data_IF_267169900381
#
_entry.id   IF_267169900381
#
_cell.length_a   1.000
_cell.length_b   1.000
_cell.length_c   1.000
_cell.angle_alpha   90.00
_cell.angle_beta   90.00
_cell.angle_gamma   90.00
#
_symmetry.space_group_name_H-M   'P 1'
#
loop_
_entity.id
_entity.type
_entity.pdbx_description
1 polymer ?
#
# COMPACT_ATOMS: atom_id res chain seq x y z
N UNK A 1 -3.46 -11.11 -1.72
CA UNK A 1 -3.70 -9.88 -1.20
C UNK A 1 -4.37 -8.63 -2.12
N UNK A 2 -5.04 -8.49 -0.98
CA UNK A 2 -6.04 -6.96 -1.78
C UNK A 2 -5.90 -6.09 -1.38
N UNK A 3 -5.65 -5.20 -2.78
CA UNK A 3 -5.12 -3.77 -2.50
C UNK A 3 -6.41 -3.10 -2.68
N UNK A 4 -6.81 -1.87 -1.68
CA UNK A 4 -8.12 -1.51 -1.95
C UNK A 4 -7.77 -0.61 -2.89
N UNK A 5 -9.89 -0.47 -3.67
CA UNK A 5 -9.59 0.27 -4.69
C UNK A 5 -9.46 1.49 -4.73
N UNK A 6 -9.42 2.41 -3.54
CA UNK A 6 -8.81 3.70 -3.74
C UNK A 6 -7.09 3.45 -3.91
N UNK A 7 -6.38 1.92 -3.16
CA UNK A 7 -5.08 2.35 -3.32
C UNK A 7 -4.70 1.69 -4.88
N UNK A 8 -5.73 1.28 -5.56
CA UNK A 8 -5.11 0.50 -6.85
C UNK A 8 -4.91 1.59 -7.53
N UNK A 9 -5.55 2.65 -7.54
CA UNK A 9 -4.96 3.65 -8.26
C UNK A 9 -3.50 3.62 -8.56
N UNK A 10 -2.77 3.94 -7.58
CA UNK A 10 -1.57 4.05 -7.41
C UNK A 10 -0.59 3.27 -6.94
N UNK A 11 -0.94 2.07 -6.51
CA UNK A 11 -0.59 0.84 -6.54
C UNK A 11 -1.20 -0.36 -7.21
N UNK A 12 -0.28 -1.05 -8.05
CA UNK A 12 -0.23 -2.71 -8.13
C UNK A 12 0.66 -3.64 -7.92
N UNK A 13 -0.15 -5.29 -7.80
CA UNK A 13 0.00 -5.92 -7.37
C UNK A 13 1.04 -6.39 -8.40
N UNK A 14 2.07 -7.13 -8.53
CA UNK A 14 3.08 -7.49 -9.52
C UNK A 14 3.37 -8.81 -8.88
N UNK A 15 3.27 -10.37 -9.82
CA UNK A 15 3.82 -11.40 -9.53
C UNK A 15 5.22 -11.66 -9.68
N UNK A 16 6.31 -12.07 -9.65
CA UNK A 16 7.97 -12.12 -10.06
C UNK A 16 7.56 -13.93 -10.38
N UNK A 17 8.61 -14.30 -10.81
CA UNK A 17 8.58 -15.47 -11.78
C UNK A 17 8.22 -16.73 -10.92
N UNK A 18 8.57 -16.54 -9.92
CA UNK A 18 8.58 -17.49 -8.38
C UNK A 18 6.99 -17.50 -7.64
N UNK A 19 5.79 -16.59 -8.54
CA UNK A 19 4.54 -16.82 -8.16
C UNK A 19 4.74 -15.94 -6.80
N UNK A 20 5.63 -14.62 -6.41
CA UNK A 20 5.75 -14.03 -4.93
C UNK A 20 4.96 -12.69 -5.69
N UNK A 21 3.85 -12.21 -4.97
CA UNK A 21 2.63 -11.36 -5.55
C UNK A 21 3.73 -9.78 -3.99
N UNK A 22 4.15 -9.07 -4.97
CA UNK A 22 4.73 -7.70 -4.91
C UNK A 22 3.95 -6.70 -4.95
N UNK A 23 3.36 -5.42 -4.04
CA UNK A 23 3.00 -4.60 -4.21
C UNK A 23 3.92 -3.23 -5.41
N UNK A 24 3.74 -2.97 -5.83
CA UNK A 24 4.26 -1.99 -6.70
C UNK A 24 3.47 -0.78 -6.68
N UNK A 25 4.46 0.25 -6.36
CA UNK A 25 3.96 1.83 -6.79
C UNK A 25 3.93 2.47 -8.00
N UNK A 26 2.93 2.74 -8.94
CA UNK A 26 2.99 3.46 -10.35
C UNK A 26 3.00 4.43 -10.13
N UNK A 27 3.63 5.35 -8.91
CA UNK A 27 4.29 6.30 -9.03
C UNK A 27 5.71 6.65 -9.30
N UNK A 28 6.38 5.80 -8.47
CA UNK A 28 8.19 5.85 -8.20
C UNK A 28 8.26 4.20 -8.53
N UNK A 29 7.55 3.45 -9.20
CA UNK A 29 8.77 1.78 -9.05
C UNK A 29 8.53 1.04 -7.94
N UNK A 30 8.58 1.80 -6.39
CA UNK A 30 9.50 0.94 -5.54
C UNK A 30 8.20 -0.40 -5.35
N UNK A 31 9.17 -1.13 -4.88
CA UNK A 31 7.85 -2.70 -4.48
C UNK A 31 7.97 -2.99 -3.04
N UNK A 32 6.86 -3.56 -2.89
CA UNK A 32 6.48 -3.77 -1.25
C UNK A 32 5.94 -4.95 -1.18
N UNK A 33 6.19 -5.27 -0.09
CA UNK A 33 5.81 -6.86 0.66
C UNK A 33 4.31 -7.18 1.21
N UNK A 34 3.74 -5.58 1.81
CA UNK A 34 2.49 -5.33 2.27
C UNK A 34 1.67 -4.31 1.97
N UNK A 35 0.33 -4.30 1.73
CA UNK A 35 -0.20 -2.85 1.45
C UNK A 35 -0.08 -1.96 2.53
N UNK A 36 0.28 -2.44 3.87
CA UNK A 36 0.54 -1.05 4.98
C UNK A 36 2.11 -0.88 4.69
N UNK A 37 3.09 -0.95 4.20
CA UNK A 37 4.02 -0.37 4.03
C UNK A 37 3.93 0.50 2.76
N UNK A 38 3.29 -0.09 2.05
CA UNK A 38 3.19 0.85 0.58
C UNK A 38 1.92 2.07 0.60
N UNK A 39 0.84 1.83 1.62
CA UNK A 39 0.11 2.71 2.27
C UNK A 39 0.80 3.85 3.05
N UNK A 40 1.69 3.53 3.78
CA UNK A 40 2.87 4.46 4.75
C UNK A 40 3.46 5.68 3.44
N UNK A 41 4.17 4.17 2.78
CA UNK A 41 5.49 5.32 1.72
C UNK A 41 4.02 6.14 0.23
N UNK A 42 3.11 5.81 0.23
CA UNK A 42 2.00 6.74 -0.76
C UNK A 42 1.97 8.03 0.41
N UNK A 43 1.55 7.60 1.67
CA UNK A 43 1.62 8.91 2.43
C UNK A 43 2.65 9.88 2.62
N UNK A 44 3.81 9.31 3.24
CA UNK A 44 4.82 10.09 3.27
C UNK A 44 5.90 10.82 2.08
N UNK A 45 5.65 10.00 0.82
CA UNK A 45 6.54 9.72 -0.45
C UNK A 45 5.76 10.72 -1.31
N UNK A 46 4.29 10.51 -1.38
CA UNK A 46 3.28 11.11 -2.20
C UNK A 46 2.52 11.85 -1.46
N UNK A 47 2.21 12.48 -0.26
CA UNK A 47 1.05 13.25 0.48
C UNK A 47 -0.07 12.35 -0.14
N UNK A 48 -0.21 11.33 -0.46
CA UNK A 48 -1.88 10.47 -0.35
C UNK A 48 -2.22 10.30 0.81
N UNK A 49 -2.84 11.26 1.30
CA UNK A 49 -3.98 11.44 2.86
C UNK A 49 -4.46 10.25 2.90
N UNK A 50 -5.31 9.67 1.68
CA UNK A 50 -6.34 8.50 1.91
C UNK A 50 -5.32 6.63 2.33
N UNK A 51 -3.97 7.17 2.09
CA UNK A 51 -3.47 5.86 2.31
C UNK A 51 -2.66 5.37 3.67
N UNK A 52 -3.17 7.12 4.41
CA UNK A 52 -3.51 6.76 6.21
C UNK A 52 -3.84 5.90 6.62
N UNK A 53 -5.37 6.08 5.77
CA UNK A 53 -6.26 4.96 6.89
C UNK A 53 -6.14 3.57 6.41
N UNK A 54 -5.34 3.10 5.82
CA UNK A 54 -4.31 1.77 5.40
C UNK A 54 -3.47 1.60 6.14
N UNK A 55 -2.43 2.30 6.38
CA UNK A 55 -1.53 2.31 6.79
C UNK A 55 -1.33 2.44 8.71
N UNK A 56 -2.39 2.46 9.23
CA UNK A 56 -2.90 2.31 10.97
C UNK A 56 -3.12 0.75 10.94
N UNK A 57 -2.16 0.74 11.87
CA UNK A 57 -2.63 -0.98 12.88
C UNK A 57 -4.42 0.10 13.70
N UNK A 58 -5.59 -0.61 13.93
CA UNK A 58 -6.34 -0.57 14.15
C UNK A 58 -5.94 -0.06 15.75
N UNK A 59 -6.63 1.22 16.28
CA UNK A 59 -6.16 1.76 17.51
C UNK A 59 -7.35 1.03 17.47
N UNK A 60 -7.67 0.03 18.92
CA UNK A 60 -9.10 0.07 19.54
C UNK A 60 -9.08 1.77 20.53
N UNK A 61 -10.28 1.76 20.21
CA UNK A 61 -10.55 3.36 21.11
C UNK A 61 -10.79 3.51 22.17
N UNK A 62 -10.08 3.64 23.14
CA UNK A 62 -10.14 3.77 24.28
C UNK A 62 -11.81 4.49 24.52
N UNK A 63 -12.44 2.72 25.37
CA UNK A 63 -13.44 3.48 25.76
C UNK A 63 -14.08 3.87 26.88
#
# INVERSE_FOLDING_TARGET
>A
MEIPQDLATYLHVEIDQWDVAHIVCRKCGKKFFTVKDAALHLYHVHDVKLAQKFAEPTRPEPS
#
